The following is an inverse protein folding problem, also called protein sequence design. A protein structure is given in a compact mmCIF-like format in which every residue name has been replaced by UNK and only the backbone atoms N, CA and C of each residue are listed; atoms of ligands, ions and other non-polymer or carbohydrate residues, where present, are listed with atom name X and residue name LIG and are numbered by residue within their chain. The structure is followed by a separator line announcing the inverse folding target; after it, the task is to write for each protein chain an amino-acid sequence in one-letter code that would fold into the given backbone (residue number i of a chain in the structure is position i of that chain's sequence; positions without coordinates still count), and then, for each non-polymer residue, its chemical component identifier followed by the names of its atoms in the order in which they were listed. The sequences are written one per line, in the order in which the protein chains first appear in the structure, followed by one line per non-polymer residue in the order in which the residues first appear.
data_IF_954383699249
#
_entry.id   IF_954383699249
#
_cell.length_a   1.000
_cell.length_b   1.000
_cell.length_c   1.000
_cell.angle_alpha   90.00
_cell.angle_beta   90.00
_cell.angle_gamma   90.00
#
_symmetry.space_group_name_H-M   'P 1'
#
loop_
_entity.id
_entity.type
_entity.pdbx_description
1 polymer ?
#
# COMPACT_ATOMS: atom_id res chain seq x y z
N UNK A 1 4.07 26.34 -35.72
CA UNK A 1 4.95 26.97 -35.16
C UNK A 1 4.15 27.15 -33.76
N UNK A 2 5.56 26.53 -32.59
CA UNK A 2 5.02 27.21 -31.45
C UNK A 2 4.42 28.40 -31.12
N UNK A 3 3.44 28.95 -30.35
CA UNK A 3 3.03 29.87 -29.80
C UNK A 3 3.57 30.38 -28.70
N UNK A 4 3.72 31.65 -28.78
CA UNK A 4 5.08 32.47 -27.81
C UNK A 4 5.00 32.08 -26.41
N UNK A 5 3.74 31.94 -26.25
CA UNK A 5 3.40 31.99 -24.94
C UNK A 5 3.85 30.28 -24.09
N UNK A 6 4.01 29.33 -24.72
CA UNK A 6 4.43 27.94 -24.69
C UNK A 6 5.63 28.42 -24.58
N UNK A 7 6.16 28.70 -25.67
CA UNK A 7 8.26 29.18 -25.72
C UNK A 7 8.38 29.85 -24.14
N UNK A 8 7.90 30.71 -23.85
CA UNK A 8 8.22 31.42 -22.67
C UNK A 8 7.96 30.51 -21.60
N UNK A 9 7.24 29.55 -21.62
CA UNK A 9 6.82 28.91 -20.20
C UNK A 9 7.81 27.43 -20.07
N UNK A 10 8.54 27.36 -21.35
CA UNK A 10 9.34 26.38 -21.30
C UNK A 10 10.65 27.06 -21.15
N UNK A 11 11.17 28.05 -21.61
CA UNK A 11 12.07 28.83 -21.02
C UNK A 11 12.24 28.63 -19.65
N UNK A 12 10.89 29.42 -19.25
CA UNK A 12 10.77 29.30 -17.44
C UNK A 12 11.13 27.99 -16.90
N UNK A 13 10.99 27.14 -17.47
CA UNK A 13 11.25 25.27 -16.93
C UNK A 13 12.14 25.37 -17.07
N UNK A 14 12.86 25.66 -18.29
CA UNK A 14 14.72 25.72 -18.41
C UNK A 14 15.58 26.85 -17.03
N UNK A 15 14.73 27.44 -17.19
CA UNK A 15 15.40 28.44 -16.30
C UNK A 15 15.45 27.86 -14.97
N UNK A 16 14.45 27.51 -14.39
CA UNK A 16 14.25 26.71 -12.77
C UNK A 16 14.73 25.75 -12.69
N UNK A 17 15.11 25.50 -13.78
CA UNK A 17 15.64 23.39 -13.63
C UNK A 17 14.50 22.60 -13.79
N UNK A 18 13.64 23.05 -13.56
CA UNK A 18 12.64 22.22 -13.43
C UNK A 18 12.80 20.63 -15.53
N UNK A 19 12.13 19.94 -14.73
CA UNK A 19 12.38 18.48 -15.63
C UNK A 19 10.56 17.84 -15.80
N UNK A 20 10.62 17.33 -16.84
CA UNK A 20 9.63 16.38 -17.22
C UNK A 20 10.08 14.91 -15.88
N UNK A 21 8.65 14.91 -14.78
CA UNK A 21 9.04 13.81 -13.47
C UNK A 21 9.20 12.58 -14.14
N UNK A 22 8.85 12.41 -15.71
CA UNK A 22 8.79 11.43 -16.53
C UNK A 22 10.53 10.38 -15.32
N UNK A 23 10.04 9.14 -14.73
CA UNK A 23 10.80 8.49 -13.86
C UNK A 23 11.92 9.11 -13.10
N UNK A 24 11.55 10.12 -12.18
CA UNK A 24 11.75 10.75 -11.57
C UNK A 24 12.25 9.60 -10.21
N UNK A 25 11.71 8.30 -9.94
CA UNK A 25 11.76 7.58 -8.82
C UNK A 25 12.14 6.17 -9.97
N UNK A 26 12.68 5.62 -9.20
CA UNK A 26 13.35 4.20 -9.34
C UNK A 26 12.25 3.45 -8.76
N UNK A 27 12.22 2.08 -9.18
CA UNK A 27 11.68 1.15 -8.10
C UNK A 27 12.97 0.13 -8.14
N UNK A 28 13.09 0.28 -6.93
CA UNK A 28 13.80 -0.54 -5.64
C UNK A 28 13.24 -2.15 -5.20
N UNK A 29 14.10 -2.70 -5.26
CA UNK A 29 13.77 -4.00 -4.67
C UNK A 29 13.40 -4.26 -3.09
N UNK A 30 12.70 -4.75 -2.77
CA UNK A 30 12.42 -5.12 -1.03
C UNK A 30 11.76 -6.39 -0.92
N UNK A 31 12.22 -7.44 0.06
CA UNK A 31 12.15 -8.66 0.37
C UNK A 31 13.06 -9.58 -0.73
N UNK A 32 12.35 -10.61 -1.26
CA UNK A 32 12.82 -11.70 -1.62
C UNK A 32 12.47 -11.17 -3.47
N UNK A 33 11.51 -10.70 -3.91
CA UNK A 33 11.12 -10.49 -5.14
C UNK A 33 9.64 -9.21 -5.30
N UNK A 34 9.33 -8.25 -3.95
CA UNK A 34 8.82 -7.67 -3.92
C UNK A 34 9.71 -6.04 -4.80
N UNK A 35 8.81 -5.19 -5.55
CA UNK A 35 9.25 -4.09 -5.85
C UNK A 35 8.59 -2.32 -5.43
N UNK A 36 8.97 -1.69 -4.65
CA UNK A 36 8.45 -0.74 -4.89
C UNK A 36 9.22 0.93 -5.05
N UNK A 37 8.23 2.07 -5.32
CA UNK A 37 9.33 3.01 -5.51
C UNK A 37 10.34 3.27 -4.43
N UNK A 38 11.51 4.08 -5.04
CA UNK A 38 12.52 3.74 -4.08
C UNK A 38 12.41 4.79 -3.07
N UNK A 39 11.33 5.59 -2.72
CA UNK A 39 11.39 6.27 -1.54
C UNK A 39 10.79 5.52 -0.21
N UNK A 40 9.41 4.87 -1.33
CA UNK A 40 8.50 3.90 -0.27
C UNK A 40 9.42 2.73 0.37
N UNK A 41 10.53 2.13 -0.79
CA UNK A 41 11.13 1.00 -0.78
C UNK A 41 11.88 1.63 0.84
N UNK A 42 12.87 2.28 0.50
CA UNK A 42 13.41 2.87 1.79
C UNK A 42 12.93 3.18 2.88
N UNK A 43 11.88 3.81 3.35
CA UNK A 43 11.00 3.80 4.53
C UNK A 43 10.05 2.63 4.61
N UNK A 44 9.81 1.39 3.73
CA UNK A 44 9.54 0.04 4.12
C UNK A 44 10.45 -0.76 4.78
N UNK A 45 12.04 -0.30 3.85
CA UNK A 45 12.97 -1.53 4.55
C UNK A 45 13.70 -0.49 6.24
N UNK A 46 13.34 0.59 6.07
CA UNK A 46 13.37 0.92 7.90
C UNK A 46 12.38 0.61 8.98
N UNK A 47 10.83 0.23 7.88
CA UNK A 47 9.74 -0.09 8.96
C UNK A 47 10.21 -1.78 9.58
N UNK A 48 10.21 -2.13 8.55
CA UNK A 48 10.90 -3.92 8.84
C UNK A 48 11.69 -3.96 10.15
N UNK A 49 13.04 -3.41 9.82
CA UNK A 49 14.34 -3.39 10.57
C UNK A 49 13.31 -3.69 11.91
N UNK A 50 13.22 -2.16 12.29
CA UNK A 50 12.75 -1.93 13.72
C UNK A 50 11.04 -2.52 14.04
N UNK A 51 10.81 -3.12 12.98
CA UNK A 51 9.08 -4.27 13.69
C UNK A 51 9.91 -5.40 14.37
N UNK A 52 10.90 -5.59 13.30
CA UNK A 52 12.12 -7.73 13.67
C UNK A 52 12.21 -7.19 15.15
N UNK A 53 13.00 -5.74 15.95
CA UNK A 53 13.45 -5.29 16.61
C UNK A 53 12.18 -5.47 18.04
N UNK A 54 11.04 -4.59 17.54
CA UNK A 54 9.83 -5.11 19.03
C UNK A 54 9.53 -6.68 18.41
N UNK A 55 9.84 -7.31 17.55
CA UNK A 55 9.44 -8.93 17.69
C UNK A 55 8.69 -9.18 16.18
N UNK A 56 8.32 -8.15 16.21
CA UNK A 56 7.00 -8.62 14.99
C UNK A 56 7.72 -8.74 13.44
N UNK A 57 6.95 -8.94 12.29
CA UNK A 57 7.35 -9.11 10.75
C UNK A 57 6.19 -8.20 10.10
N UNK A 58 7.21 -7.83 8.53
CA UNK A 58 6.40 -7.64 7.91
C UNK A 58 6.99 -7.84 6.52
N UNK A 59 7.97 -8.63 6.41
CA UNK A 59 8.84 -8.76 5.76
C UNK A 59 8.35 -10.37 4.57
N UNK A 60 8.63 -9.79 3.94
CA UNK A 60 7.37 -11.37 2.66
C UNK A 60 8.11 -12.53 2.85
N UNK A 61 7.17 -13.54 2.06
CA UNK A 61 6.81 -13.25 0.61
C UNK A 61 5.74 -12.03 0.77
N UNK A 62 5.46 -11.00 -0.54
CA UNK A 62 4.44 -10.01 -0.23
C UNK A 62 3.29 -11.14 -0.57
N UNK A 63 1.79 -10.26 -0.14
CA UNK A 63 0.78 -10.36 -1.17
C UNK A 63 0.82 -9.94 -2.84
N UNK A 64 1.46 -8.63 -2.92
CA UNK A 64 1.58 -7.82 -3.99
C UNK A 64 2.36 -6.70 -3.85
N UNK A 65 3.23 -6.07 -4.32
CA UNK A 65 3.58 -5.13 -4.95
C UNK A 65 3.53 -3.67 -5.57
N UNK A 66 3.94 -4.37 -6.81
CA UNK A 66 4.74 -3.40 -8.29
C UNK A 66 3.42 -4.38 -8.93
N UNK A 67 2.39 -3.78 -9.11
CA UNK A 67 1.38 -4.54 -10.33
C UNK A 67 1.83 -4.00 -11.42
N UNK A 68 1.54 -4.82 -12.98
CA UNK A 68 1.49 -4.37 -14.25
C UNK A 68 0.60 -3.58 -14.73
N UNK A 69 0.55 -2.66 -15.49
CA UNK A 69 -1.05 -2.29 -16.21
C UNK A 69 -1.50 -3.39 -16.61
N UNK A 70 -2.71 -3.34 -16.28
CA UNK A 70 -4.02 -3.97 -16.74
C UNK A 70 -4.75 -3.73 -17.93
N UNK A 71 -5.06 -4.58 -18.59
CA UNK A 71 -6.34 -4.30 -19.97
C UNK A 71 -7.53 -4.54 -19.16
N UNK A 72 -7.87 -5.48 -18.23
CA UNK A 72 -8.97 -5.90 -17.84
C UNK A 72 -8.72 -5.60 -15.92
N UNK A 73 -9.45 -5.75 -15.12
CA UNK A 73 -9.69 -5.98 -13.50
C UNK A 73 -10.64 -6.76 -12.96
N UNK A 74 -9.69 -7.52 -12.26
CA UNK A 74 -10.55 -8.61 -11.45
C UNK A 74 -11.44 -7.51 -10.28
N UNK A 75 -12.48 -8.46 -10.10
CA UNK A 75 -13.12 -8.32 -8.55
C UNK A 75 -12.19 -7.68 -7.68
N UNK A 76 -12.35 -6.52 -7.01
CA UNK A 76 -11.15 -6.09 -5.96
C UNK A 76 -9.99 -5.56 -6.01
N UNK A 77 -10.04 -5.01 -7.38
CA UNK A 77 -8.39 -4.84 -7.83
C UNK A 77 -9.30 -3.39 -8.32
N UNK A 78 -8.46 -2.51 -8.39
CA UNK A 78 -8.61 -0.63 -8.86
C UNK A 78 -7.86 -0.85 -10.00
N UNK A 79 -8.10 -0.02 -11.34
CA UNK A 79 -7.37 0.48 -12.34
C UNK A 79 -6.15 1.32 -12.43
N UNK A 80 -6.89 2.21 -11.13
CA UNK A 80 -6.28 3.56 -10.93
C UNK A 80 -5.41 3.24 -9.60
N UNK A 81 -5.07 1.91 -9.35
CA UNK A 81 -4.15 1.23 -7.97
C UNK A 81 -2.78 1.73 -7.68
N UNK A 82 -2.28 2.36 -6.72
CA UNK A 82 -1.28 2.42 -6.16
C UNK A 82 0.34 1.33 -6.31
N UNK A 83 -0.50 0.20 -6.05
CA UNK A 83 0.49 -1.08 -6.94
C UNK A 83 0.91 -0.80 -8.15
N UNK A 84 0.26 0.39 -8.91
CA UNK A 84 1.02 -0.17 -10.60
C UNK A 84 2.31 1.33 -9.95
N UNK A 85 1.98 1.73 -9.17
CA UNK A 85 3.38 3.09 -9.19
C UNK A 85 4.43 2.78 -8.21
N UNK A 86 4.35 1.22 -7.40
CA UNK A 86 5.20 1.01 -6.39
C UNK A 86 4.67 1.42 -5.13
N UNK A 87 3.53 2.10 -5.19
CA UNK A 87 3.12 2.91 -3.41
C UNK A 87 2.58 2.25 -2.45
N UNK A 88 1.80 0.85 -2.81
CA UNK A 88 0.91 -0.30 -2.21
C UNK A 88 2.10 -1.28 -1.47
N UNK A 89 1.67 -2.13 -0.56
CA UNK A 89 2.14 -3.47 -0.38
C UNK A 89 1.12 -4.06 0.35
N UNK A 90 0.78 -5.07 0.09
CA UNK A 90 -0.03 -6.08 0.45
C UNK A 90 0.78 -7.45 1.51
N UNK A 91 0.78 -7.12 2.30
CA UNK A 91 1.27 -8.06 3.37
C UNK A 91 1.29 -9.76 2.91
N UNK A 92 1.94 -10.59 3.43
CA UNK A 92 1.71 -12.13 3.31
C UNK A 92 0.28 -12.09 4.31
N UNK A 93 -0.50 -12.54 3.41
CA UNK A 93 -1.49 -13.45 4.16
C UNK A 93 -1.48 -14.64 4.72
N UNK A 94 -0.33 -15.44 3.95
CA UNK A 94 -0.16 -17.04 4.80
C UNK A 94 0.27 -16.92 5.96
N UNK A 95 0.50 -15.54 6.25
CA UNK A 95 1.77 -15.57 7.74
C UNK A 95 1.21 -15.56 8.85
N UNK A 96 1.62 -16.98 9.81
CA UNK A 96 0.70 -17.67 10.34
C UNK A 96 0.61 -16.71 12.15
N UNK A 97 1.50 -16.22 12.27
CA UNK A 97 1.59 -14.68 13.30
C UNK A 97 0.62 -13.50 13.06
N UNK A 98 -0.26 -13.36 12.12
CA UNK A 98 -1.02 -12.46 11.98
C UNK A 98 -2.57 -12.95 12.27
N UNK A 99 -2.94 -12.01 12.98
CA UNK A 99 -4.48 -12.31 13.64
C UNK A 99 -5.38 -10.64 13.38
N UNK A 100 -6.09 -10.76 12.34
CA UNK A 100 -6.98 -9.93 11.84
C UNK A 100 -8.41 -9.31 12.83
N UNK A 101 -8.33 -8.25 13.19
CA UNK A 101 -9.74 -8.01 13.86
C UNK A 101 -10.41 -7.14 12.98
N UNK A 102 -11.23 -6.63 13.57
CA UNK A 102 -12.40 -5.70 12.47
C UNK A 102 -12.40 -4.26 13.64
N UNK A 103 -12.45 -3.37 13.08
CA UNK A 103 -12.25 -1.99 13.21
C UNK A 103 -13.13 -1.04 12.76
N UNK A 104 -14.65 -1.06 12.97
CA UNK A 104 -15.76 -0.69 12.64
C UNK A 104 -15.28 1.01 12.78
N UNK A 105 -15.54 1.85 11.43
CA UNK A 105 -15.53 3.32 11.98
C UNK A 105 -16.14 3.98 10.75
N UNK A 106 -17.06 4.93 10.62
CA UNK A 106 -17.66 5.97 10.40
C UNK A 106 -18.62 5.15 9.12
N UNK A 107 -19.52 3.91 9.44
CA UNK A 107 -19.78 3.04 8.32
C UNK A 107 -19.24 2.18 7.88
N UNK A 108 -17.63 2.26 7.71
CA UNK A 108 -17.07 1.10 6.69
C UNK A 108 -16.40 0.65 8.01
N UNK A 109 -15.75 -0.80 7.10
CA UNK A 109 -15.24 -1.63 8.00
C UNK A 109 -13.26 -1.80 7.62
N UNK A 110 -12.65 -1.18 8.93
CA UNK A 110 -11.12 -1.26 9.06
C UNK A 110 -10.86 -2.64 9.54
N UNK A 111 -9.66 -2.65 9.44
CA UNK A 111 -8.91 -3.89 10.02
C UNK A 111 -7.81 -3.69 10.32
N UNK A 112 -7.64 -3.89 12.09
CA UNK A 112 -6.60 -3.82 12.80
C UNK A 112 -5.76 -5.40 12.62
N UNK A 113 -4.81 -5.36 12.64
CA UNK A 113 -3.61 -6.70 12.73
C UNK A 113 -2.28 -6.61 13.98
N UNK A 114 -2.82 -7.99 14.61
CA UNK A 114 -1.85 -8.09 16.12
C UNK A 114 -1.24 -9.09 15.39
N UNK A 115 0.25 -8.80 15.57
CA UNK A 115 1.39 -9.93 14.80
C UNK A 115 1.87 -9.99 16.07
N UNK A 116 1.65 -11.59 16.21
CA UNK A 116 2.28 -12.58 17.79
C UNK A 116 3.50 -12.48 17.43
N UNK A 117 4.67 -11.46 18.80
CA UNK A 117 5.51 -11.49 18.37
C UNK A 117 6.70 -13.14 18.74
N UNK A 118 8.05 -13.01 18.01
CA UNK A 118 8.54 -13.91 18.49
C UNK A 118 9.08 -14.49 19.86
N UNK A 119 9.26 -13.80 20.38
CA UNK A 119 9.72 -13.79 22.17
C UNK A 119 8.22 -13.53 22.65
N UNK A 120 7.78 -14.72 23.34
CA UNK A 120 6.23 -15.02 24.30
C UNK A 120 6.69 -15.03 25.39
N UNK A 121 8.12 -14.23 25.97
CA UNK A 121 8.83 -14.18 27.44
C UNK A 121 7.90 -13.17 28.00
N UNK A 122 7.28 -11.93 27.13
CA UNK A 122 7.03 -10.78 27.73
C UNK A 122 7.91 -9.80 27.36
N UNK A 123 8.99 -10.06 26.97
CA UNK A 123 10.20 -8.99 26.86
C UNK A 123 9.55 -8.17 25.49
N UNK A 124 8.86 -8.86 24.65
CA UNK A 124 7.93 -8.10 23.12
C UNK A 124 6.55 -7.98 23.06
N UNK A 125 6.09 -6.80 22.96
CA UNK A 125 5.15 -6.80 22.53
C UNK A 125 4.07 -6.59 23.85
N UNK A 126 2.71 -6.57 23.93
CA UNK A 126 1.97 -7.06 24.88
C UNK A 126 0.71 -7.99 24.69
N UNK A 127 0.06 -8.05 25.98
CA UNK A 127 -0.94 -8.51 25.79
C UNK A 127 -2.51 -7.68 25.66
N UNK A 128 -3.29 -8.55 24.78
CA UNK A 128 -4.65 -7.50 24.48
C UNK A 128 -5.80 -8.52 24.55
N UNK A 129 -6.06 -8.38 26.04
CA UNK A 129 -7.10 -8.79 26.52
C UNK A 129 -8.49 -8.66 26.12
N UNK A 130 -9.52 -9.10 25.80
CA UNK A 130 -10.42 -9.22 25.18
C UNK A 130 -10.49 -8.97 23.93
N UNK A 131 -9.71 -9.09 23.23
CA UNK A 131 -9.49 -8.47 21.50
C UNK A 131 -10.35 -9.48 21.08
N UNK A 132 -11.27 -9.35 19.85
CA UNK A 132 -11.45 -10.16 19.09
C UNK A 132 -11.11 -10.48 17.77
N UNK A 133 -10.58 -11.22 17.01
CA UNK A 133 -10.04 -11.75 15.96
C UNK A 133 -11.13 -11.92 14.86
N UNK A 134 -10.96 -12.09 13.96
CA UNK A 134 -12.02 -12.53 12.78
C UNK A 134 -11.52 -13.50 11.92
N UNK A 135 -12.21 -14.44 11.59
CA UNK A 135 -11.89 -15.77 10.54
C UNK A 135 -11.93 -15.59 9.49
N UNK A 136 -11.40 -15.45 8.35
CA UNK A 136 -11.77 -15.23 6.66
C UNK A 136 -12.44 -16.54 6.05
N UNK A 137 -12.07 -18.00 7.15
CA UNK A 137 -12.13 -18.91 6.60
C UNK A 137 -13.88 -19.59 7.03
N UNK A 138 -13.83 -19.54 8.33
CA UNK A 138 -15.03 -20.00 9.44
C UNK A 138 -16.05 -18.34 9.10
N UNK A 139 -15.59 -17.30 9.00
CA UNK A 139 -16.07 -16.25 8.75
C UNK A 139 -16.90 -15.70 10.73
N UNK A 140 -16.26 -16.10 11.25
CA UNK A 140 -16.62 -15.50 12.48
C UNK A 140 -15.41 -15.22 13.70
N UNK A 141 -15.84 -14.49 14.23
CA UNK A 141 -15.13 -14.34 15.18
C UNK A 141 -14.72 -14.84 16.49
N UNK A 142 -13.65 -14.66 16.99
CA UNK A 142 -13.00 -15.73 18.27
C UNK A 142 -11.75 -14.51 18.92
N UNK A 143 -11.95 -15.14 20.28
CA UNK A 143 -11.01 -14.49 21.20
C UNK A 143 -9.18 -14.46 20.42
N UNK A 144 -8.57 -13.68 20.62
CA UNK A 144 -7.09 -13.56 20.24
C UNK A 144 -6.79 -14.33 21.19
N UNK A 145 -5.75 -15.50 20.82
CA UNK A 145 -5.03 -16.23 21.18
C UNK A 145 -4.63 -15.56 22.77
N UNK A 146 -4.45 -16.70 23.67
CA UNK A 146 -3.31 -16.23 24.56
C UNK A 146 -1.70 -16.10 23.71
N UNK A 147 -1.07 -14.39 24.32
CA UNK A 147 0.61 -14.04 24.12
C UNK A 147 0.64 -13.04 24.28
N UNK A 148 1.51 -12.62 23.61
CA UNK A 148 2.35 -11.14 23.29
C UNK A 148 2.05 -10.97 21.88
N UNK A 149 1.47 -9.55 21.56
CA UNK A 149 1.49 -9.26 19.92
C UNK A 149 2.09 -8.09 19.97
N UNK A 150 2.63 -7.35 18.74
CA UNK A 150 2.50 -6.09 18.52
C UNK A 150 1.25 -5.53 17.85
N UNK A 151 0.58 -4.20 17.90
CA UNK A 151 -0.64 -3.85 17.29
C UNK A 151 0.23 -3.36 15.98
N UNK A 152 0.61 -4.70 14.87
CA UNK A 152 1.29 -4.18 13.49
C UNK A 152 0.70 -2.81 12.94
N UNK A 153 -0.46 -2.73 13.08
CA UNK A 153 -1.35 -1.84 11.92
C UNK A 153 -0.73 -0.45 12.87
N UNK A 154 -0.57 -0.21 14.05
CA UNK A 154 -0.31 1.12 15.13
C UNK A 154 1.15 1.48 14.71
N UNK A 155 1.76 0.05 14.53
CA UNK A 155 3.27 -0.05 14.12
C UNK A 155 3.44 1.01 13.00
N UNK A 156 3.16 0.39 11.83
CA UNK A 156 2.93 0.95 10.17
C UNK A 156 2.23 2.06 10.45
N UNK A 157 1.27 2.87 10.49
CA UNK A 157 0.84 3.89 10.67
C UNK A 157 1.80 5.16 11.65
N UNK A 158 2.36 4.54 12.71
CA UNK A 158 2.99 5.36 13.61
C UNK A 158 3.61 7.15 13.10
N UNK A 159 4.27 6.73 11.95
CA UNK A 159 4.93 7.75 11.50
C UNK A 159 3.95 8.50 10.38
N UNK A 160 2.86 8.39 10.25
CA UNK A 160 1.62 8.96 8.78
C UNK A 160 2.49 8.12 7.77
N UNK A 161 3.38 7.85 7.47
CA UNK A 161 4.19 7.32 6.27
C UNK A 161 3.40 6.79 5.11
N UNK A 162 2.73 5.40 6.08
CA UNK A 162 2.01 4.17 5.34
C UNK A 162 0.53 4.10 5.98
N UNK A 163 -0.45 4.23 5.15
CA UNK A 163 -1.91 4.35 5.61
C UNK A 163 -2.37 2.89 5.46
N UNK A 164 -3.39 2.28 6.04
CA UNK A 164 -4.46 1.24 5.72
C UNK A 164 -5.45 2.09 4.80
N UNK A 165 -6.48 1.08 3.81
CA UNK A 165 -7.48 1.35 3.25
C UNK A 165 -8.46 0.61 4.32
N UNK A 166 -9.92 0.85 3.87
CA UNK A 166 -11.19 0.13 4.55
C UNK A 166 -11.84 -1.10 3.41
N UNK A 167 -11.78 -2.14 4.02
CA UNK A 167 -12.47 -3.06 3.20
C UNK A 167 -14.10 -2.75 2.16
N UNK A 168 -13.78 -3.27 1.12
CA UNK A 168 -14.71 -2.68 -0.20
C UNK A 168 -16.20 -3.19 0.42
N UNK A 169 -17.08 -2.77 -0.37
CA UNK A 169 -18.56 -3.19 -0.17
C UNK A 169 -18.64 -4.37 -0.62
N UNK A 170 -19.14 -5.44 0.07
CA UNK A 170 -19.06 -6.67 -0.06
C UNK A 170 -17.80 -7.71 0.50
N UNK A 171 -16.58 -7.16 1.07
CA UNK A 171 -15.68 -7.91 1.42
C UNK A 171 -16.83 -9.58 2.34
N UNK A 172 -17.76 -9.58 3.01
CA UNK A 172 -18.08 -10.62 3.53
C UNK A 172 -18.62 -11.79 2.73
N UNK A 173 -18.72 -11.55 1.47
CA UNK A 173 -18.61 -12.65 0.94
C UNK A 173 -17.77 -12.69 -0.17
N UNK A 174 -16.76 -11.62 -0.51
CA UNK A 174 -15.29 -11.75 -1.44
C UNK A 174 -14.63 -11.22 -0.31
N UNK A 175 -13.39 -12.17 -0.10
CA UNK A 175 -12.41 -12.11 0.77
C UNK A 175 -11.35 -11.13 0.24
N UNK A 176 -10.76 -11.27 -0.92
CA UNK A 176 -10.01 -10.48 -1.68
C UNK A 176 -10.66 -9.18 -1.38
N UNK A 177 -11.29 -8.59 -1.50
CA UNK A 177 -12.49 -7.06 -1.22
C UNK A 177 -11.91 -6.92 0.24
N UNK A 178 -12.12 -7.66 1.07
CA UNK A 178 -11.34 -7.46 2.76
C UNK A 178 -10.34 -6.29 2.89
N UNK A 179 -9.09 -6.20 1.97
CA UNK A 179 -8.32 -5.20 1.83
C UNK A 179 -7.81 -5.10 3.32
N UNK A 180 -7.22 -6.26 4.06
CA UNK A 180 -6.81 -6.40 5.80
C UNK A 180 -5.19 -6.39 5.27
N UNK A 181 -4.78 -6.66 4.48
CA UNK A 181 -3.81 -6.82 4.20
C UNK A 181 -2.66 -5.53 3.78
N UNK A 182 -3.77 -4.43 2.90
CA UNK A 182 -3.38 -3.32 2.59
C UNK A 182 -2.60 -2.43 3.00
N UNK A 183 -1.85 -1.34 2.73
CA UNK A 183 -0.83 -0.30 2.66
C UNK A 183 -0.23 0.51 1.64
N UNK A 184 -0.58 1.68 2.14
CA UNK A 184 -0.29 2.62 0.82
C UNK A 184 0.91 3.92 1.61
N UNK A 185 1.82 4.24 0.75
CA UNK A 185 2.98 5.26 0.40
C UNK A 185 1.67 6.74 0.42
N UNK A 186 1.84 7.39 1.20
CA UNK A 186 0.88 8.39 1.55
C UNK A 186 1.98 9.84 0.98
N UNK A 187 2.74 10.25 1.25
CA UNK A 187 4.34 11.34 1.18
C UNK A 187 4.17 11.49 -0.34
N UNK A 188 3.60 13.22 -0.52
CA UNK A 188 3.68 13.73 -2.43
C UNK A 188 2.93 12.47 -2.97
N UNK A 189 1.54 12.18 -2.92
CA UNK A 189 0.63 11.72 -3.46
C UNK A 189 0.34 12.59 -4.47
N UNK A 190 0.38 12.08 -5.51
CA UNK A 190 0.16 13.83 -6.74
C UNK A 190 -2.12 13.21 -7.16
N UNK A 191 -2.54 14.32 -8.16
CA UNK A 191 -3.58 14.85 -8.01
C UNK A 191 -4.32 14.18 -9.00
N UNK A 192 -3.70 13.26 -10.11
CA UNK A 192 -3.86 12.43 -11.00
C UNK A 192 -2.98 11.30 -11.19
N UNK A 193 -3.65 10.43 -11.64
CA UNK A 193 -3.12 8.60 -11.88
C UNK A 193 -1.84 8.96 -12.49
N UNK A 194 -2.20 9.50 -13.77
CA UNK A 194 -0.90 9.81 -14.92
C UNK A 194 0.15 10.49 -13.99
N UNK A 195 -0.19 11.85 -13.26
CA UNK A 195 1.12 12.41 -12.99
C UNK A 195 1.71 11.26 -11.82
N UNK A 196 0.98 10.63 -11.33
CA UNK A 196 1.56 9.46 -10.17
C UNK A 196 2.70 8.14 -11.04
N UNK A 197 2.18 7.99 -12.59
CA UNK A 197 2.46 6.94 -12.97
C UNK A 197 3.66 6.98 -13.70
N UNK A 198 4.05 8.96 -13.97
CA UNK A 198 4.83 9.13 -14.96
C UNK A 198 6.16 9.30 -14.10
N UNK A 199 6.12 9.63 -12.31
CA UNK A 199 7.31 9.49 -11.50
C UNK A 199 7.51 8.32 -11.52
N UNK A 200 6.99 7.49 -11.91
CA UNK A 200 7.67 5.85 -12.10
C UNK A 200 8.35 5.51 -13.56
N UNK A 201 8.31 6.73 -14.37
CA UNK A 201 8.49 6.08 -15.74
C UNK A 201 7.37 5.80 -16.62
N UNK A 202 6.19 5.37 -16.48
CA UNK A 202 5.05 4.87 -16.77
C UNK A 202 4.57 6.23 -17.41
N UNK A 203 4.05 6.04 -19.17
CA UNK A 203 3.90 7.41 -19.93
C UNK A 203 2.45 6.85 -20.26
N UNK A 204 1.97 8.53 -20.12
CA UNK A 204 0.61 8.45 -21.19
C UNK A 204 0.11 7.47 -21.96
N UNK A 205 1.42 7.77 -23.32
CA UNK A 205 1.22 6.55 -24.27
C UNK A 205 1.07 5.23 -23.89
N UNK A 206 1.54 4.86 -22.62
CA UNK A 206 1.82 3.63 -22.33
C UNK A 206 0.19 3.15 -21.46
N UNK A 207 0.31 3.94 -20.88
CA UNK A 207 -1.73 4.13 -20.14
C UNK A 207 -2.65 3.88 -21.19
N UNK A 208 -2.47 5.00 -22.40
CA UNK A 208 -3.43 4.60 -23.58
C UNK A 208 -3.43 3.03 -23.94
N UNK A 209 -2.14 2.75 -24.05
CA UNK A 209 -1.96 1.04 -25.03
C UNK A 209 -2.40 -0.05 -24.35
N UNK A 210 -2.62 0.36 -22.77
CA UNK A 210 -3.26 -0.63 -21.50
C UNK A 210 -4.94 -0.12 -21.41
N UNK A 211 -5.14 0.61 -22.27
CA UNK A 211 -7.07 1.14 -22.55
C UNK A 211 -6.83 1.78 -21.25
N UNK A 212 -6.50 2.78 -20.83
CA UNK A 212 -6.94 3.71 -19.61
C UNK A 212 -7.43 5.30 -20.66
N UNK A 213 -8.57 5.65 -19.88
CA UNK A 213 -9.42 6.70 -20.66
C UNK A 213 -8.97 8.10 -19.84
N UNK A 214 -9.56 8.94 -20.87
CA UNK A 214 -9.31 10.38 -19.55
C UNK A 214 -9.36 10.41 -18.33
N UNK A 215 -10.43 10.08 -17.96
CA UNK A 215 -11.55 9.82 -17.21
C UNK A 215 -10.77 8.75 -15.83
N UNK A 216 -9.69 7.49 -16.34
CA UNK A 216 -8.57 6.88 -15.57
C UNK A 216 -7.54 8.14 -15.88
N UNK A 217 -6.74 8.55 -16.33
CA UNK A 217 -5.93 9.39 -16.13
C UNK A 217 -6.02 10.43 -15.08
N UNK A 218 -7.24 11.32 -15.16
CA UNK A 218 -7.48 12.32 -14.15
C UNK A 218 -8.06 12.16 -12.68
N UNK A 219 -8.32 10.72 -12.87
CA UNK A 219 -8.59 10.49 -11.40
C UNK A 219 -7.18 10.33 -10.29
N UNK A 220 -8.05 10.51 -9.06
CA UNK A 220 -7.24 10.33 -8.09
C UNK A 220 -6.62 8.73 -7.91
N UNK A 221 -5.05 8.81 -7.85
CA UNK A 221 -4.71 7.77 -7.45
C UNK A 221 -5.06 6.87 -6.13
N UNK A 222 -5.03 5.73 -5.83
CA UNK A 222 -5.45 4.69 -4.88
C UNK A 222 -6.62 3.99 -5.38
#
# INVERSE_FOLDING_TARGET
MAHQATLGEIARWLQKGFRVPLGYFKLAEVGSWGALREDAASAWVGLMARLRELGGTIDGPYGDTKRPLMKTISTGASKTSFHICGRAVDLNQGQTRYYVAKEPRGGETWWRIYCKTSDQSGAQGQRFEGALVYSFVSKKESPLPAGFYLDLTAEIQREGLFERIHAQRGWEQHSRQSEWWHFQWVPGKQETFQDECELVGITEKQLRAAGYTDADLDRAPG
#
